data_IF_904791213483
#
_entry.id   IF_904791213483
#
_cell.length_a   1.000
_cell.length_b   1.000
_cell.length_c   1.000
_cell.angle_alpha   90.00
_cell.angle_beta   90.00
_cell.angle_gamma   90.00
#
_symmetry.space_group_name_H-M   'P 1'
#
loop_
_entity.id
_entity.type
_entity.pdbx_description
1 polymer ?
#
# COMPACT_ATOMS: atom_id res chain seq x y z
N UNK A 1 9.68 -1.92 -12.09
CA UNK A 1 9.70 -0.91 -10.88
C UNK A 1 10.78 -2.62 -9.87
N UNK A 2 9.96 -3.55 -9.19
CA UNK A 2 10.64 -4.62 -9.11
C UNK A 2 11.46 -5.73 -9.77
N UNK A 3 11.08 -5.53 -11.21
CA UNK A 3 12.00 -6.21 -12.28
C UNK A 3 13.38 -5.11 -11.99
N UNK A 4 12.88 -4.27 -12.99
CA UNK A 4 14.11 -3.05 -12.72
C UNK A 4 15.07 -2.63 -11.67
N UNK A 5 15.13 -3.72 -10.77
CA UNK A 5 16.01 -3.65 -9.63
C UNK A 5 16.98 -4.66 -9.78
N UNK A 6 16.02 -5.82 -10.10
CA UNK A 6 17.26 -6.73 -10.53
C UNK A 6 18.19 -6.66 -11.69
N UNK A 7 17.31 -6.02 -12.91
CA UNK A 7 18.08 -5.31 -14.12
C UNK A 7 17.03 -4.56 -15.07
N UNK A 8 17.68 -3.40 -15.57
CA UNK A 8 17.10 -2.77 -16.02
C UNK A 8 16.96 -2.78 -17.78
N UNK A 9 17.67 -4.05 -18.41
CA UNK A 9 17.42 -4.66 -19.66
C UNK A 9 16.50 -5.50 -19.31
N UNK A 10 15.77 -6.06 -18.76
CA UNK A 10 14.64 -6.54 -18.63
C UNK A 10 13.46 -6.26 -17.72
N UNK A 11 13.20 -4.77 -17.25
CA UNK A 11 12.63 -3.95 -17.00
C UNK A 11 12.13 -3.35 -18.78
N UNK A 12 12.75 -2.96 -19.86
CA UNK A 12 12.37 -2.96 -20.85
C UNK A 12 11.83 -3.93 -21.66
N UNK A 13 12.69 -5.25 -21.45
CA UNK A 13 12.07 -6.25 -22.19
C UNK A 13 10.62 -6.80 -21.92
N UNK A 14 10.39 -6.31 -20.65
CA UNK A 14 8.85 -6.54 -19.87
C UNK A 14 7.61 -5.57 -20.35
N UNK A 15 8.44 -4.27 -20.65
CA UNK A 15 7.38 -3.02 -21.45
C UNK A 15 7.26 -3.29 -23.09
N UNK A 16 8.03 -4.05 -23.52
CA UNK A 16 7.85 -4.16 -24.46
C UNK A 16 6.83 -5.34 -24.92
N UNK A 17 6.66 -6.30 -23.90
CA UNK A 17 5.96 -7.76 -23.41
C UNK A 17 4.24 -6.82 -22.85
N UNK A 18 4.01 -5.91 -22.71
CA UNK A 18 3.28 -5.28 -21.63
C UNK A 18 2.69 -4.02 -22.45
N UNK A 19 3.38 -3.70 -23.76
CA UNK A 19 2.85 -2.26 -24.48
C UNK A 19 1.18 -1.83 -24.79
N UNK A 20 0.46 -3.15 -24.61
CA UNK A 20 -1.08 -2.89 -25.03
C UNK A 20 -2.14 -4.00 -24.03
N UNK A 21 -1.32 -3.28 -22.54
CA UNK A 21 -2.36 -3.83 -21.77
C UNK A 21 -3.66 -3.25 -20.88
N UNK A 22 -3.82 -1.75 -21.51
CA UNK A 22 -4.70 -1.04 -21.30
C UNK A 22 -6.19 -1.16 -21.33
N UNK A 23 -6.31 -2.44 -22.58
CA UNK A 23 -7.60 -3.44 -23.33
C UNK A 23 -7.88 -3.89 -22.23
N UNK A 24 -7.27 -4.82 -21.25
CA UNK A 24 -7.35 -5.88 -20.17
C UNK A 24 -7.90 -4.93 -18.73
N UNK A 25 -6.86 -3.92 -18.36
CA UNK A 25 -7.23 -3.51 -17.40
C UNK A 25 -8.66 -2.65 -17.38
N UNK A 26 -9.64 -2.60 -18.73
CA UNK A 26 -10.72 -1.86 -18.74
C UNK A 26 -11.69 -2.73 -18.43
N UNK A 27 -11.55 -4.17 -19.02
CA UNK A 27 -12.38 -5.58 -19.18
C UNK A 27 -12.65 -6.01 -17.89
N UNK A 28 -11.22 -6.37 -17.06
CA UNK A 28 -11.40 -7.24 -16.19
C UNK A 28 -10.93 -6.49 -14.84
N UNK A 29 -11.25 -7.80 -13.66
CA UNK A 29 -11.16 -7.30 -12.32
C UNK A 29 -9.47 -7.00 -12.01
N UNK A 30 -9.46 -6.09 -11.06
CA UNK A 30 -7.99 -5.98 -10.28
C UNK A 30 -7.14 -7.22 -10.05
N UNK A 31 -8.34 -8.32 -9.60
CA UNK A 31 -7.34 -9.44 -9.68
C UNK A 31 -7.09 -10.28 -10.79
N UNK A 32 -7.65 -10.27 -11.52
CA UNK A 32 -7.40 -11.04 -13.26
C UNK A 32 -6.16 -10.12 -13.27
N UNK A 33 -6.50 -8.57 -13.51
CA UNK A 33 -5.21 -7.30 -14.17
C UNK A 33 -3.47 -8.16 -13.47
N UNK A 34 -3.88 -8.53 -11.52
CA UNK A 34 -3.01 -8.78 -10.96
C UNK A 34 -2.12 -10.52 -11.90
N UNK A 35 -3.02 -11.44 -11.76
CA UNK A 35 -2.66 -12.58 -12.45
C UNK A 35 -1.75 -12.54 -13.59
N UNK A 36 -2.82 -11.60 -14.53
CA UNK A 36 -2.17 -11.49 -15.95
C UNK A 36 -0.91 -10.72 -16.04
N UNK A 37 -0.60 -9.59 -15.00
CA UNK A 37 0.85 -9.32 -15.06
C UNK A 37 1.94 -10.28 -14.46
N UNK A 38 1.74 -11.35 -13.28
CA UNK A 38 2.36 -12.28 -12.48
C UNK A 38 2.62 -12.90 -13.88
N UNK A 39 1.62 -13.87 -14.74
CA UNK A 39 1.80 -14.68 -15.55
C UNK A 39 2.84 -13.71 -17.23
N UNK A 40 3.30 -12.40 -17.41
CA UNK A 40 3.62 -11.91 -18.30
C UNK A 40 4.95 -11.51 -17.09
N UNK A 41 5.51 -11.76 -16.18
CA UNK A 41 6.54 -10.84 -15.38
C UNK A 41 7.46 -12.37 -15.01
N UNK A 42 6.65 -13.30 -14.92
CA UNK A 42 7.27 -14.98 -14.60
C UNK A 42 8.26 -15.57 -15.99
N UNK A 43 7.97 -15.00 -17.29
CA UNK A 43 8.84 -15.11 -18.46
C UNK A 43 10.13 -14.66 -18.31
N UNK A 44 10.57 -13.64 -17.20
CA UNK A 44 11.46 -12.73 -17.40
C UNK A 44 12.45 -13.39 -15.93
N UNK A 45 11.31 -13.48 -14.57
CA UNK A 45 11.36 -14.15 -13.08
C UNK A 45 11.61 -15.60 -13.14
N UNK A 46 12.31 -16.13 -12.08
CA UNK A 46 12.53 -17.55 -11.92
C UNK A 46 11.10 -17.35 -10.95
N UNK A 47 10.91 -19.02 -10.29
CA UNK A 47 9.57 -18.94 -9.59
C UNK A 47 9.54 -18.59 -8.63
N UNK A 48 11.11 -18.37 -7.44
CA UNK A 48 11.46 -17.61 -6.09
C UNK A 48 11.48 -16.14 -6.47
N UNK A 49 11.14 -15.64 -7.14
CA UNK A 49 11.11 -13.98 -7.73
C UNK A 49 10.02 -13.92 -7.88
N UNK A 50 9.04 -14.81 -8.11
CA UNK A 50 7.79 -14.66 -8.67
C UNK A 50 7.10 -14.53 -7.16
N UNK A 51 7.20 -15.33 -6.15
CA UNK A 51 6.94 -15.37 -4.98
C UNK A 51 7.85 -14.10 -4.06
N UNK A 52 8.76 -13.11 -4.41
CA UNK A 52 9.05 -12.23 -3.80
C UNK A 52 8.64 -11.05 -4.82
N UNK A 53 8.04 -11.12 -6.05
CA UNK A 53 7.19 -10.18 -6.21
C UNK A 53 5.72 -10.24 -5.91
N UNK A 54 5.29 -10.95 -5.39
CA UNK A 54 3.84 -11.45 -4.81
C UNK A 54 3.95 -10.78 -3.86
N UNK A 55 5.02 -10.81 -2.64
CA UNK A 55 5.60 -10.22 -1.71
C UNK A 55 5.37 -8.86 -1.77
N UNK A 56 5.95 -8.40 -2.44
CA UNK A 56 6.56 -6.83 -2.76
C UNK A 56 5.33 -6.55 -3.14
N UNK A 57 4.06 -7.11 -4.20
CA UNK A 57 3.30 -6.19 -4.36
C UNK A 57 2.45 -6.39 -3.18
N UNK A 58 2.16 -7.45 -2.76
CA UNK A 58 1.44 -7.32 -0.99
C UNK A 58 1.78 -5.83 -0.36
N UNK A 59 2.83 -6.15 0.04
CA UNK A 59 3.52 -4.83 1.11
C UNK A 59 3.72 -3.34 0.00
N UNK A 60 2.87 -3.93 -0.79
CA UNK A 60 3.04 -2.26 -1.88
C UNK A 60 4.40 -1.70 -2.18
N UNK A 61 5.85 -2.24 -2.00
CA UNK A 61 7.17 -1.80 -1.69
C UNK A 61 7.44 -1.10 -2.89
N UNK A 62 7.15 -0.90 -3.91
CA UNK A 62 7.79 0.07 -4.73
C UNK A 62 6.58 1.51 -5.24
N UNK A 63 5.79 1.50 -4.62
CA UNK A 63 4.56 2.41 -4.75
C UNK A 63 4.84 3.93 -3.85
N UNK A 64 6.03 3.89 -3.43
CA UNK A 64 6.59 5.43 -3.27
C UNK A 64 7.61 5.64 -4.59
N UNK A 65 7.92 5.20 -4.63
CA UNK A 65 8.86 4.81 -6.62
C UNK A 65 7.90 5.61 -7.01
N UNK A 66 6.56 4.99 -7.52
CA UNK A 66 5.81 5.56 -8.45
C UNK A 66 4.72 6.95 -8.09
N UNK A 67 5.09 6.93 -6.82
CA UNK A 67 4.40 8.70 -6.23
C UNK A 67 5.22 9.67 -6.65
N UNK A 68 6.38 9.27 -6.50
CA UNK A 68 7.64 10.42 -6.43
C UNK A 68 7.81 10.74 -7.68
N UNK A 69 7.61 10.21 -8.73
CA UNK A 69 7.62 10.64 -10.34
C UNK A 69 6.28 11.04 -10.73
N UNK A 70 5.31 10.75 -10.13
CA UNK A 70 3.79 11.46 -10.29
C UNK A 70 4.24 13.35 -9.41
N UNK A 71 4.60 12.94 -8.56
CA UNK A 71 5.34 14.16 -7.63
C UNK A 71 5.83 15.14 -8.60
N UNK A 72 6.94 14.73 -9.18
CA UNK A 72 7.80 15.08 -9.80
C UNK A 72 7.09 15.81 -11.32
N UNK A 73 6.43 14.76 -11.98
CA UNK A 73 5.07 15.81 -12.89
C UNK A 73 4.02 16.90 -12.20
N UNK A 74 3.99 16.65 -11.18
CA UNK A 74 2.99 17.77 -10.48
C UNK A 74 4.04 19.06 -10.67
N UNK A 75 5.17 19.08 -10.36
CA UNK A 75 5.87 20.84 -10.35
C UNK A 75 6.14 20.33 -11.36
N UNK A 76 6.56 19.54 -12.04
CA UNK A 76 6.62 20.22 -13.48
C UNK A 76 5.19 19.74 -14.08
N UNK A 77 4.24 20.46 -14.49
CA UNK A 77 3.08 19.91 -15.40
C UNK A 77 3.04 19.85 -17.09
N UNK A 78 2.39 18.94 -17.64
CA UNK A 78 2.37 18.75 -18.71
C UNK A 78 1.60 20.20 -19.66
N UNK A 79 1.81 20.15 -20.92
CA UNK A 79 0.95 21.28 -21.77
C UNK A 79 -0.63 20.83 -21.08
N UNK A 80 -1.55 21.15 -21.41
CA UNK A 80 -2.89 21.07 -21.06
C UNK A 80 -3.88 20.15 -21.61
N UNK A 81 -3.95 19.04 -21.47
CA UNK A 81 -4.97 17.89 -21.79
C UNK A 81 -4.38 16.64 -22.26
N UNK A 82 -2.89 16.61 -21.94
CA UNK A 82 -1.99 15.49 -22.44
C UNK A 82 -1.84 14.20 -21.29
N UNK A 83 -2.25 13.24 -21.98
CA UNK A 83 -1.82 11.89 -21.18
C UNK A 83 -0.71 11.22 -20.71
N UNK A 84 0.13 11.45 -21.63
CA UNK A 84 1.19 11.45 -22.18
C UNK A 84 2.22 12.55 -22.37
N UNK A 85 3.81 12.73 -22.07
CA UNK A 85 4.28 13.42 -22.59
C UNK A 85 5.55 13.64 -22.23
N UNK A 86 6.61 14.44 -22.85
CA UNK A 86 7.64 14.17 -23.70
C UNK A 86 8.35 15.54 -22.90
N UNK A 87 9.67 15.20 -22.12
CA UNK A 87 10.66 16.39 -21.69
C UNK A 87 11.65 16.22 -22.47
N UNK A 88 12.45 17.43 -22.90
CA UNK A 88 13.75 17.04 -23.87
C UNK A 88 14.34 18.51 -23.24
N UNK A 89 15.19 18.89 -21.87
CA UNK A 89 16.43 19.60 -21.79
C UNK A 89 14.90 21.23 -21.19
N UNK A 90 14.59 21.17 -20.85
CA UNK A 90 13.46 21.28 -19.59
C UNK A 90 11.59 21.69 -21.05
N UNK A 91 12.23 21.43 -21.99
CA UNK A 91 10.87 21.59 -22.85
C UNK A 91 9.96 20.62 -23.24
N UNK A 92 9.00 20.81 -22.85
CA UNK A 92 7.65 19.86 -23.25
C UNK A 92 6.80 19.75 -24.21
N UNK A 93 6.34 18.38 -24.42
CA UNK A 93 5.66 18.49 -25.44
C UNK A 93 4.97 17.44 -25.86
N UNK A 94 3.39 17.30 -25.62
CA UNK A 94 2.51 16.21 -26.26
C UNK A 94 2.65 15.64 -27.46
N UNK A 95 3.51 16.74 -28.48
CA UNK A 95 3.19 16.10 -29.71
C UNK A 95 4.54 15.04 -30.53
N UNK A 96 4.33 13.98 -31.36
CA UNK A 96 5.38 13.44 -31.40
C UNK A 96 6.21 14.08 -32.65
N UNK A 97 5.36 14.95 -33.49
CA UNK A 97 5.89 15.98 -34.51
C UNK A 97 6.77 16.96 -33.84
N UNK A 98 6.79 17.59 -32.80
CA UNK A 98 7.56 18.28 -32.25
C UNK A 98 8.75 17.97 -31.95
N UNK A 99 8.98 16.83 -31.12
CA UNK A 99 10.66 16.09 -30.82
C UNK A 99 11.40 16.90 -31.73
N UNK A 100 11.45 16.34 -33.18
CA UNK A 100 12.18 16.11 -33.72
C UNK A 100 12.97 18.23 -33.98
N UNK A 101 11.92 19.05 -34.02
CA UNK A 101 12.17 20.43 -33.50
C UNK A 101 12.92 20.70 -32.07
N UNK A 102 12.32 20.60 -31.12
CA UNK A 102 13.21 20.33 -29.66
C UNK A 102 14.00 19.82 -29.45
N UNK A 103 14.59 18.84 -30.03
CA UNK A 103 16.08 17.82 -30.44
C UNK A 103 16.83 19.13 -31.24
N UNK A 104 16.79 19.95 -31.82
CA UNK A 104 18.11 20.62 -32.76
C UNK A 104 17.98 21.77 -32.04
N UNK A 105 17.30 22.20 -30.77
CA UNK A 105 17.73 23.30 -29.93
C UNK A 105 17.98 22.73 -28.41
N UNK A 106 18.56 21.34 -28.31
CA UNK A 106 18.65 20.96 -27.03
C UNK A 106 20.08 21.16 -26.63
N UNK A 107 20.91 21.54 -27.49
CA UNK A 107 22.43 21.57 -26.80
C UNK A 107 22.17 23.31 -26.20
N UNK A 108 21.58 23.50 -27.01
CA UNK A 108 21.54 25.47 -25.98
C UNK A 108 21.13 24.97 -24.76
N UNK A 109 20.46 23.81 -24.35
CA UNK A 109 19.54 24.03 -23.03
C UNK A 109 20.85 22.73 -22.13
N UNK A 110 20.38 23.71 -20.98
CA UNK A 110 20.68 22.55 -19.88
C UNK A 110 20.63 20.68 -20.19
N UNK A 111 21.70 20.07 -19.33
CA UNK A 111 21.15 18.82 -19.85
C UNK A 111 20.10 18.29 -18.18
N UNK A 112 19.22 17.96 -18.21
CA UNK A 112 18.54 17.99 -17.24
C UNK A 112 19.05 16.47 -16.00
N UNK A 113 19.04 17.26 -14.68
CA UNK A 113 19.54 15.89 -13.78
C UNK A 113 18.64 14.34 -14.11
N UNK A 114 19.37 13.56 -13.84
CA UNK A 114 19.17 12.52 -13.79
C UNK A 114 19.63 11.61 -12.68
N UNK A 115 18.07 10.98 -11.91
CA UNK A 115 18.10 10.29 -10.95
C UNK A 115 19.28 8.92 -11.16
N UNK A 116 19.76 8.49 -9.65
CA UNK A 116 20.45 7.33 -9.79
C UNK A 116 19.63 5.78 -10.74
N UNK A 117 18.36 5.61 -9.74
CA UNK A 117 17.64 4.87 -10.30
C UNK A 117 16.19 5.32 -11.35
N UNK A 118 16.62 5.50 -12.42
CA UNK A 118 15.78 6.24 -13.78
C UNK A 118 16.16 4.65 -14.38
N UNK A 119 15.00 4.71 -15.23
CA UNK A 119 14.53 3.79 -16.48
C UNK A 119 14.89 4.30 -17.46
N UNK A 120 16.63 4.20 -18.00
CA UNK A 120 17.33 4.42 -18.66
C UNK A 120 17.56 3.07 -20.06
N UNK A 121 16.76 3.73 -21.34
CA UNK A 121 17.00 2.60 -22.22
C UNK A 121 18.25 2.43 -22.66
N UNK A 122 18.51 0.96 -23.03
CA UNK A 122 20.20 1.08 -23.43
C UNK A 122 20.50 1.26 -24.77
N UNK A 123 21.34 2.08 -24.37
CA UNK A 123 21.70 3.18 -25.36
C UNK A 123 23.68 2.82 -25.30
N UNK A 124 24.31 2.82 -26.56
CA UNK A 124 25.66 2.98 -26.42
C UNK A 124 26.38 4.22 -26.63
N UNK A 125 25.82 5.21 -26.90
CA UNK A 125 26.01 6.99 -26.94
C UNK A 125 25.53 7.57 -25.56
N UNK A 126 26.15 7.92 -24.46
CA UNK A 126 25.32 8.84 -23.77
C UNK A 126 26.18 10.69 -24.09
N UNK A 127 26.32 10.69 -25.12
CA UNK A 127 26.73 12.20 -25.32
C UNK A 127 25.87 13.07 -26.21
N UNK A 128 24.43 12.72 -26.23
CA UNK A 128 23.41 12.59 -26.85
C UNK A 128 22.17 13.57 -26.35
N UNK A 129 21.34 14.02 -26.85
CA UNK A 129 20.26 15.05 -25.75
C UNK A 129 19.82 13.54 -25.36
N UNK A 130 19.07 14.07 -23.91
CA UNK A 130 18.18 13.45 -23.14
C UNK A 130 16.78 13.74 -23.42
N UNK A 131 16.00 12.94 -23.35
CA UNK A 131 14.23 12.75 -23.68
C UNK A 131 13.91 11.80 -22.58
N UNK A 132 12.80 12.54 -22.40
CA UNK A 132 12.11 12.25 -20.72
C UNK A 132 10.89 11.81 -20.95
N UNK A 133 10.21 10.23 -21.28
CA UNK A 133 8.87 10.42 -21.56
C UNK A 133 8.24 10.34 -19.73
N UNK A 134 7.06 10.48 -19.68
CA UNK A 134 6.43 10.14 -18.24
C UNK A 134 4.81 9.79 -19.50
N UNK A 135 4.64 8.84 -18.76
CA UNK A 135 3.42 7.81 -19.80
C UNK A 135 2.70 6.58 -18.57
N UNK A 136 1.56 6.39 -18.77
CA UNK A 136 1.26 5.52 -18.24
C UNK A 136 1.66 4.45 -19.15
N UNK A 137 2.32 3.13 -18.68
CA UNK A 137 2.83 2.10 -19.25
C UNK A 137 1.38 1.23 -19.82
N UNK A 138 1.04 0.63 -20.98
CA UNK A 138 0.11 0.15 -21.61
C UNK A 138 -1.22 0.82 -22.14
N UNK A 139 -0.80 2.42 -22.31
CA UNK A 139 -1.87 2.76 -22.97
C UNK A 139 -1.40 3.44 -24.58
N UNK A 140 -2.70 3.52 -25.24
CA UNK A 140 -2.06 3.51 -26.73
C UNK A 140 -0.93 5.00 -26.72
N UNK A 141 -0.99 5.89 -25.89
CA UNK A 141 -0.27 7.10 -26.17
C UNK A 141 1.25 6.84 -25.35
N UNK A 142 1.56 5.69 -24.64
CA UNK A 142 2.52 5.39 -24.30
C UNK A 142 3.45 4.70 -25.53
N UNK A 143 2.31 3.69 -26.32
CA UNK A 143 3.19 2.89 -27.55
C UNK A 143 3.46 3.79 -28.56
N UNK A 144 2.46 4.58 -28.66
CA UNK A 144 2.71 5.60 -30.07
C UNK A 144 4.44 6.37 -29.67
N UNK A 145 4.60 7.07 -28.48
CA UNK A 145 5.90 8.18 -28.06
C UNK A 145 7.05 6.88 -28.07
N UNK A 146 7.02 6.16 -27.24
CA UNK A 146 7.70 4.57 -27.15
C UNK A 146 8.15 4.12 -28.63
N UNK A 147 7.51 4.02 -29.63
CA UNK A 147 8.03 3.43 -31.49
C UNK A 147 9.13 4.99 -31.62
N UNK A 148 8.32 6.05 -31.49
CA UNK A 148 9.13 7.08 -32.00
C UNK A 148 10.54 7.17 -31.07
N UNK A 149 10.62 7.22 -29.89
CA UNK A 149 11.64 7.35 -28.86
C UNK A 149 12.79 6.02 -29.50
N UNK A 150 12.08 4.89 -28.68
CA UNK A 150 12.93 3.60 -29.43
C UNK A 150 13.77 3.35 -30.87
N UNK A 151 13.07 4.35 -32.01
CA UNK A 151 13.66 4.16 -33.50
C UNK A 151 14.76 5.37 -33.54
N UNK A 152 14.44 6.41 -32.21
CA UNK A 152 15.80 7.21 -32.29
C UNK A 152 16.98 6.55 -31.69
N UNK A 153 16.76 6.12 -30.25
CA UNK A 153 18.03 5.62 -29.90
C UNK A 153 18.25 4.26 -30.27
N UNK A 154 17.89 3.35 -31.36
CA UNK A 154 18.68 2.83 -32.38
C UNK A 154 19.55 3.56 -33.06
N UNK A 155 19.00 4.94 -33.42
CA UNK A 155 19.74 5.60 -34.17
C UNK A 155 21.06 6.35 -33.44
N UNK A 156 21.16 6.06 -32.31
CA UNK A 156 22.00 6.64 -31.47
C UNK A 156 21.97 8.34 -31.43
N UNK A 157 20.82 8.80 -31.84
CA UNK A 157 20.47 10.35 -31.80
C UNK A 157 20.09 10.89 -30.09
N UNK A 158 19.58 10.03 -29.16
CA UNK A 158 19.10 10.15 -27.99
C UNK A 158 19.11 9.32 -26.94
N UNK A 159 19.21 9.95 -25.36
CA UNK A 159 19.47 8.86 -24.39
C UNK A 159 17.79 9.01 -23.81
N UNK A 160 17.15 8.12 -23.92
CA UNK A 160 15.47 7.58 -23.68
C UNK A 160 15.00 6.96 -22.32
N UNK A 161 14.44 7.54 -21.16
CA UNK A 161 14.43 7.72 -19.84
C UNK A 161 12.40 7.66 -19.94
N UNK A 162 12.12 6.68 -18.98
CA UNK A 162 10.76 6.45 -18.72
C UNK A 162 10.73 6.64 -17.49
N UNK A 163 9.65 7.30 -17.24
CA UNK A 163 8.99 8.02 -15.20
C UNK A 163 7.57 7.70 -15.87
N UNK A 164 6.97 6.97 -14.39
CA UNK A 164 6.01 6.49 -14.36
C UNK A 164 4.70 8.10 -14.15
N UNK A 165 3.85 8.77 -15.35
CA UNK A 165 2.73 9.33 -15.30
C UNK A 165 1.51 8.57 -15.63
N UNK A 166 0.59 9.23 -14.23
CA UNK A 166 -0.89 8.74 -14.52
C UNK A 166 -1.97 10.82 -14.82
N UNK A 167 -2.24 10.53 -16.13
CA UNK A 167 -2.90 12.34 -15.56
C UNK A 167 -3.65 12.33 -14.95
N UNK A 168 -4.45 11.14 -14.30
CA UNK A 168 -5.69 11.30 -13.38
C UNK A 168 -5.57 10.33 -12.13
N UNK A 169 -5.35 10.25 -11.32
CA UNK A 169 -4.60 9.34 -10.39
C UNK A 169 -6.33 9.60 -9.36
N UNK A 170 -6.22 8.07 -8.88
CA UNK A 170 -7.75 7.80 -7.92
C UNK A 170 -6.94 8.85 -7.07
N UNK A 171 -8.33 9.39 -6.31
CA UNK A 171 -8.72 10.02 -5.32
C UNK A 171 -8.43 8.82 -3.83
N UNK A 172 -8.43 7.44 -4.05
CA UNK A 172 -8.59 6.44 -2.80
C UNK A 172 -7.02 6.32 -2.69
N UNK A 173 -6.86 6.72 -0.79
CA UNK A 173 -5.92 6.46 -0.62
C UNK A 173 -5.72 4.95 -0.65
N UNK A 174 -4.02 4.84 -0.07
CA UNK A 174 -3.74 3.34 -0.40
C UNK A 174 -3.82 3.11 0.98
N UNK A 175 -3.99 1.57 1.40
CA UNK A 175 -3.88 1.35 2.86
C UNK A 175 -1.98 0.46 2.73
N UNK A 176 -1.60 1.00 3.63
CA UNK A 176 -0.41 0.80 3.93
C UNK A 176 -0.17 -0.12 5.10
N UNK A 177 1.14 -1.33 5.12
CA UNK A 177 1.12 -2.58 5.52
C UNK A 177 2.37 -2.63 6.11
N UNK A 178 2.80 -3.66 6.91
CA UNK A 178 4.40 -3.60 7.73
C UNK A 178 3.85 -3.15 8.78
N UNK A 179 2.95 -2.92 9.51
CA UNK A 179 3.17 -2.06 10.94
C UNK A 179 2.56 -2.99 11.62
N UNK A 180 3.17 -3.45 12.75
CA UNK A 180 2.00 -4.13 14.31
C UNK A 180 0.88 -3.04 14.61
N UNK A 181 -0.23 -3.69 15.41
CA UNK A 181 -0.65 -3.13 16.32
C UNK A 181 -0.95 -4.08 17.54
N UNK A 182 -0.59 -3.79 18.62
CA UNK A 182 -0.48 -3.98 20.08
C UNK A 182 -1.86 -3.47 20.90
N UNK A 183 -2.35 -4.61 21.68
CA UNK A 183 -3.27 -4.00 22.60
C UNK A 183 -2.58 -4.35 24.18
N UNK A 184 -2.28 -3.01 24.63
CA UNK A 184 -1.73 -3.24 25.98
C UNK A 184 -2.37 -3.41 27.05
N UNK A 185 -2.31 -4.14 27.68
CA UNK A 185 -3.22 -4.33 29.06
C UNK A 185 -2.21 -3.21 29.83
N UNK A 186 -3.40 -2.48 30.29
CA UNK A 186 -2.61 -1.47 31.34
C UNK A 186 -2.60 -1.41 32.60
N UNK A 187 -3.90 -2.08 33.17
CA UNK A 187 -4.20 -2.75 34.96
C UNK A 187 -3.55 -3.78 34.81
N UNK A 188 -2.15 -4.16 34.89
CA UNK A 188 -1.39 -5.35 35.05
C UNK A 188 -1.69 -5.92 36.56
N UNK A 189 -1.31 -4.44 37.28
CA UNK A 189 -1.50 -4.90 38.81
C UNK A 189 -2.46 -5.70 39.88
N UNK A 190 -3.81 -5.69 39.18
CA UNK A 190 -5.36 -6.14 40.36
C UNK A 190 -5.57 -6.70 39.27
N UNK A 191 -5.40 -7.66 38.25
CA UNK A 191 -6.10 -9.07 37.84
C UNK A 191 -4.68 -10.12 37.87
N UNK A 192 -3.68 -9.80 38.22
CA UNK A 192 -2.81 -10.82 37.57
C UNK A 192 -2.14 -11.79 38.77
N UNK A 193 -2.88 -11.76 40.15
CA UNK A 193 -2.52 -12.80 41.39
C UNK A 193 -3.58 -12.40 42.51
N UNK A 194 -4.23 -13.69 41.88
CA UNK A 194 -5.34 -14.07 43.38
C UNK A 194 -4.49 -14.64 44.21
N UNK A 195 -3.71 -14.17 45.47
CA UNK A 195 -3.27 -14.35 46.49
C UNK A 195 -4.78 -14.93 47.76
N UNK A 196 -5.87 -15.22 47.43
CA UNK A 196 -6.84 -15.34 48.13
C UNK A 196 -6.49 -16.77 48.21
N UNK A 197 -5.64 -16.96 49.87
CA UNK A 197 -6.56 -18.16 50.71
C UNK A 197 -7.76 -18.79 50.64
N UNK A 198 -8.31 -19.35 49.87
CA UNK A 198 -9.95 -19.45 49.89
C UNK A 198 -10.30 -19.90 51.48
N UNK A 199 -10.48 -18.84 52.43
CA UNK A 199 -11.61 -18.92 53.71
C UNK A 199 -12.77 -18.90 53.33
N UNK A 200 -13.75 -20.14 53.19
CA UNK A 200 -14.85 -19.80 53.10
C UNK A 200 -15.77 -18.85 53.92
N UNK A 201 -16.76 -17.90 53.50
CA UNK A 201 -17.59 -17.13 53.89
C UNK A 201 -18.77 -17.18 53.06
N UNK A 202 -20.40 -17.85 53.39
CA UNK A 202 -21.29 -17.47 53.19
C UNK A 202 -21.62 -16.01 52.87
N UNK A 203 -21.36 -15.05 52.02
CA UNK A 203 -21.98 -13.88 52.42
C UNK A 203 -23.31 -13.28 51.27
N UNK A 204 -24.43 -13.64 52.08
CA UNK A 204 -25.92 -13.66 51.37
C UNK A 204 -25.82 -12.02 50.94
N UNK A 205 -26.23 -11.80 49.59
CA UNK A 205 -27.37 -10.37 49.58
C UNK A 205 -27.13 -9.57 50.43
N UNK A 206 -27.16 -8.12 49.91
CA UNK A 206 -27.03 -7.26 50.38
C UNK A 206 -27.61 -6.52 48.79
N UNK A 207 -29.18 -6.39 49.03
CA UNK A 207 -29.68 -5.33 47.70
C UNK A 207 -29.02 -3.45 48.00
N UNK A 208 -28.24 -3.13 47.65
CA UNK A 208 -28.29 -1.84 47.66
C UNK A 208 -28.55 -1.30 46.55
N UNK A 209 -29.60 -0.91 46.58
CA UNK A 209 -30.69 -0.08 45.20
C UNK A 209 -30.43 1.52 45.73
N UNK A 210 -28.67 1.90 45.74
CA UNK A 210 -28.13 3.04 45.50
C UNK A 210 -27.17 2.97 44.25
N UNK A 211 -26.90 4.30 43.44
CA UNK A 211 -26.06 5.19 42.92
C UNK A 211 -25.25 4.72 41.71
N UNK A 212 -26.43 5.20 40.17
CA UNK A 212 -25.35 6.01 38.87
C UNK A 212 -24.00 4.98 38.93
N UNK A 213 -24.43 4.45 37.76
CA UNK A 213 -22.80 4.09 37.01
C UNK A 213 -23.20 3.47 35.42
N UNK A 214 -22.57 4.50 34.33
CA UNK A 214 -22.35 4.23 33.20
C UNK A 214 -21.91 2.78 33.21
N UNK A 215 -22.57 1.43 33.01
CA UNK A 215 -21.90 0.43 32.81
C UNK A 215 -21.87 0.03 31.13
N UNK A 216 -20.79 0.11 30.82
CA UNK A 216 -20.18 -0.40 29.34
C UNK A 216 -20.53 0.73 28.08
N UNK A 217 -21.02 1.79 28.19
CA UNK A 217 -21.33 3.06 27.55
C UNK A 217 -23.06 3.28 27.76
N UNK A 218 -23.53 2.14 28.73
CA UNK A 218 -25.14 2.57 28.69
C UNK A 218 -25.24 3.21 30.16
N UNK A 219 -26.55 4.25 29.87
CA UNK A 219 -26.86 5.37 30.76
C UNK A 219 -28.26 4.38 31.58
N UNK A 220 -28.05 3.55 32.53
CA UNK A 220 -29.00 3.12 33.12
C UNK A 220 -30.66 3.73 33.31
N UNK A 221 -30.02 5.13 34.22
CA UNK A 221 -30.80 5.66 34.83
C UNK A 221 -31.46 6.30 33.64
N UNK A 222 -31.23 6.80 32.20
CA UNK A 222 -32.40 7.52 31.31
C UNK A 222 -33.02 6.07 30.81
N UNK A 223 -32.30 5.43 30.66
CA UNK A 223 -33.17 3.88 29.51
C UNK A 223 -34.56 3.41 30.64
N UNK A 224 -34.19 3.72 32.25
CA UNK A 224 -35.09 3.22 33.03
C UNK A 224 -36.48 4.38 33.40
N UNK A 225 -36.25 5.86 32.87
CA UNK A 225 -36.63 6.95 32.74
C UNK A 225 -38.03 7.00 31.30
N UNK A 226 -36.92 6.58 30.47
CA UNK A 226 -37.61 6.30 29.20
C UNK A 226 -38.35 5.31 28.87
N UNK A 227 -38.25 4.30 29.51
CA UNK A 227 -38.89 2.84 28.99
C UNK A 227 -39.17 1.94 30.46
N UNK A 228 -39.91 2.32 30.98
CA UNK A 228 -40.42 1.90 32.73
C UNK A 228 -41.51 0.59 32.54
N UNK A 229 -41.78 0.09 31.31
CA UNK A 229 -42.29 -0.63 31.40
C UNK A 229 -41.30 -1.93 31.17
N UNK A 230 -40.38 -1.59 30.56
CA UNK A 230 -38.35 -2.36 30.34
C UNK A 230 -37.80 -3.03 31.69
N UNK A 231 -38.10 -2.09 32.99
CA UNK A 231 -37.21 -2.08 34.17
C UNK A 231 -36.68 -3.41 34.32
N UNK A 232 -37.22 -4.29 34.52
CA UNK A 232 -36.82 -5.97 35.03
C UNK A 232 -35.83 -6.31 34.26
N UNK A 233 -36.43 -5.63 32.62
CA UNK A 233 -35.15 -6.69 31.52
C UNK A 233 -33.76 -5.65 31.81
N UNK A 234 -33.66 -4.57 31.68
CA UNK A 234 -33.09 -3.38 32.02
C UNK A 234 -31.80 -3.65 33.54
N UNK A 235 -32.94 -4.36 34.31
CA UNK A 235 -32.03 -4.92 35.33
C UNK A 235 -31.75 -6.07 35.10
N UNK A 236 -32.09 -7.16 34.41
CA UNK A 236 -31.35 -8.47 33.73
C UNK A 236 -30.04 -8.11 33.05
N UNK A 237 -30.58 -7.49 31.94
CA UNK A 237 -29.58 -6.63 31.03
C UNK A 237 -28.31 -5.82 32.02
N UNK A 238 -28.44 -5.04 32.72
CA UNK A 238 -27.49 -4.70 33.84
C UNK A 238 -26.36 -5.63 34.28
N UNK A 239 -27.03 -6.30 34.71
CA UNK A 239 -26.39 -7.78 35.60
C UNK A 239 -25.55 -8.51 34.70
N UNK A 240 -25.80 -8.71 33.23
CA UNK A 240 -25.50 -9.59 32.44
C UNK A 240 -24.18 -8.96 32.25
N UNK A 241 -24.12 -7.43 31.76
CA UNK A 241 -22.91 -6.72 31.35
C UNK A 241 -22.09 -6.86 32.53
N UNK A 242 -22.26 -6.58 34.01
CA UNK A 242 -21.04 -6.93 35.02
C UNK A 242 -21.14 -8.28 34.87
N UNK A 243 -21.35 -8.91 34.38
CA UNK A 243 -20.69 -10.30 34.30
C UNK A 243 -20.16 -10.75 33.52
N UNK A 244 -20.75 -10.38 32.61
CA UNK A 244 -19.63 -10.19 31.26
C UNK A 244 -18.10 -10.13 31.44
N UNK A 245 -18.19 -8.60 32.43
CA UNK A 245 -17.31 -7.62 32.33
C UNK A 245 -16.00 -8.59 32.97
N UNK A 246 -16.27 -8.84 33.68
CA UNK A 246 -15.41 -10.37 34.91
C UNK A 246 -15.09 -11.28 33.87
N UNK A 247 -15.12 -11.79 32.75
CA UNK A 247 -14.55 -12.73 31.93
C UNK A 247 -13.44 -12.86 31.95
N UNK A 248 -12.67 -11.97 32.92
CA UNK A 248 -10.72 -12.46 32.40
C UNK A 248 -10.95 -13.02 33.79
N UNK A 249 -10.73 -14.53 33.76
CA UNK A 249 -10.37 -15.46 34.80
C UNK A 249 -8.92 -15.19 34.91
N UNK A 250 -8.88 -14.88 36.33
CA UNK A 250 -7.39 -14.48 37.16
C UNK A 250 -6.42 -15.63 36.89
N UNK A 251 -5.79 -15.47 36.41
CA UNK A 251 -4.09 -16.43 36.37
C UNK A 251 -3.68 -16.90 37.65
N UNK A 252 -3.55 -17.85 38.10
CA UNK A 252 -2.85 -18.65 39.57
C UNK A 252 -1.17 -18.37 39.23
N UNK A 253 -0.82 -18.25 40.37
CA UNK A 253 0.53 -18.01 40.11
C UNK A 253 1.52 -18.73 39.58
N UNK A 254 1.33 -19.94 39.88
CA UNK A 254 1.93 -21.34 39.90
C UNK A 254 1.98 -21.51 37.97
N UNK A 255 0.82 -21.02 36.84
CA UNK A 255 0.43 -21.37 36.71
C UNK A 255 1.52 -20.30 35.43
N UNK A 256 1.68 -19.32 35.38
CA UNK A 256 2.39 -18.21 35.12
C UNK A 256 3.71 -18.82 35.07
N UNK A 257 4.26 -19.42 36.53
CA UNK A 257 5.55 -20.21 36.33
C UNK A 257 6.19 -21.50 35.05
N UNK A 258 5.19 -21.99 34.89
CA UNK A 258 5.45 -23.27 34.12
C UNK A 258 4.74 -22.77 32.77
N UNK A 259 4.24 -21.65 32.20
CA UNK A 259 3.47 -20.96 30.94
C UNK A 259 4.33 -21.22 29.78
N UNK A 260 5.84 -20.78 29.89
CA UNK A 260 6.61 -20.64 28.72
C UNK A 260 7.01 -22.08 28.44
N UNK A 261 6.98 -23.10 29.09
CA UNK A 261 7.22 -24.05 28.80
C UNK A 261 6.33 -25.00 28.49
N UNK A 262 5.03 -24.47 28.54
CA UNK A 262 3.97 -25.34 28.30
C UNK A 262 3.71 -25.01 26.80
N UNK A 263 3.58 -23.60 26.73
CA UNK A 263 3.49 -23.20 25.06
C UNK A 263 4.53 -23.45 24.40
N UNK A 264 5.44 -23.64 24.71
CA UNK A 264 6.55 -24.23 24.27
C UNK A 264 6.86 -25.89 23.81
N UNK A 265 6.30 -26.53 24.47
CA UNK A 265 5.58 -27.93 24.51
C UNK A 265 4.52 -27.96 23.52
N UNK A 266 3.72 -27.47 23.39
CA UNK A 266 2.43 -27.39 22.87
C UNK A 266 2.57 -26.49 21.28
N UNK A 267 3.33 -26.49 21.07
CA UNK A 267 4.07 -25.51 19.67
C UNK A 267 4.55 -27.17 18.83
N UNK A 268 5.23 -28.11 19.48
CA UNK A 268 6.10 -28.94 18.79
C UNK A 268 5.16 -30.38 18.50
#
# INVERSE_FOLDING_TARGET
EFIAEDDNEKFWQFLETVRELTIYKKRDSEHSYYNLILKKAGQFLSNLQINLLKFALSIRAYSPTVQMFQQIAADEPPPEGCSAFVVIHEKRTCKTNEIKKLLKKAAERPRPYLFKKEHKFPTLNENVPVVILYAEIGTKDFVKFHTVLSEKVQKEEIVYILRHYVQKPSSRKMYLSGYGVELAIKSTEYKAVDDIQIKATNDTTEEDDGEAGEVQGFLFDKLKQMYPDLKDNLREFRKHLIESTNNLEPLKVWELQGIYLVCCVCLF
#
